data_IF_825971060339
#
_entry.id   IF_825971060339
#
_cell.length_a   1.000
_cell.length_b   1.000
_cell.length_c   1.000
_cell.angle_alpha   90.00
_cell.angle_beta   90.00
_cell.angle_gamma   90.00
#
_symmetry.space_group_name_H-M   'P 1'
#
loop_
_entity.id
_entity.type
_entity.pdbx_description
1 polymer ?
#
# COMPACT_ATOMS: atom_id res chain seq x y z
N UNK A 1 73.89 3.05 -33.03
CA UNK A 1 73.21 3.20 -32.16
C UNK A 1 71.76 3.86 -31.84
N UNK A 2 70.88 2.98 -31.61
CA UNK A 2 69.55 3.05 -31.66
C UNK A 2 68.98 2.96 -30.46
N UNK A 3 67.97 3.74 -30.23
CA UNK A 3 66.78 4.24 -28.69
C UNK A 3 66.03 4.07 -29.01
N UNK A 4 65.15 2.96 -28.03
CA UNK A 4 64.12 2.83 -28.74
C UNK A 4 63.54 3.55 -27.15
N UNK A 5 62.27 4.37 -27.73
CA UNK A 5 61.64 4.66 -26.31
C UNK A 5 60.50 4.44 -25.64
N UNK A 6 60.55 3.86 -25.10
CA UNK A 6 59.11 3.01 -24.60
C UNK A 6 57.93 3.79 -24.00
N UNK A 7 56.83 3.62 -24.43
CA UNK A 7 55.47 4.53 -23.96
C UNK A 7 54.78 3.93 -23.01
N UNK A 8 54.92 4.21 -21.64
CA UNK A 8 54.18 3.51 -20.91
C UNK A 8 52.51 4.23 -21.34
N UNK A 9 51.74 3.15 -21.66
CA UNK A 9 50.18 3.61 -21.52
C UNK A 9 49.89 3.39 -20.09
N UNK A 10 48.89 4.52 -19.85
CA UNK A 10 48.19 4.51 -18.54
C UNK A 10 47.23 4.05 -18.48
N UNK A 11 46.52 2.94 -18.30
CA UNK A 11 45.10 2.64 -18.38
C UNK A 11 44.49 3.25 -16.44
N UNK A 12 43.56 4.89 -16.97
CA UNK A 12 43.06 5.05 -15.82
C UNK A 12 41.79 3.90 -15.54
N UNK A 13 42.07 3.29 -14.68
CA UNK A 13 40.49 2.47 -14.51
C UNK A 13 39.67 3.73 -13.62
N UNK A 14 38.49 4.26 -14.56
CA UNK A 14 37.74 4.64 -13.34
C UNK A 14 36.70 3.55 -12.72
N UNK A 15 36.87 3.47 -11.68
CA UNK A 15 36.11 2.78 -10.65
C UNK A 15 34.94 4.05 -10.18
N UNK A 16 33.41 3.35 -11.12
CA UNK A 16 32.23 3.72 -10.81
C UNK A 16 31.95 3.03 -9.15
N UNK A 17 31.80 4.04 -8.20
CA UNK A 17 31.66 4.03 -7.44
C UNK A 17 30.09 3.98 -7.48
N UNK A 18 29.27 2.89 -7.51
CA UNK A 18 27.59 2.97 -7.37
C UNK A 18 27.61 3.36 -5.24
N UNK A 19 27.03 4.45 -6.08
CA UNK A 19 26.14 5.23 -4.76
C UNK A 19 25.18 4.58 -4.39
N UNK A 20 25.66 3.34 -3.45
CA UNK A 20 24.64 2.80 -2.27
C UNK A 20 23.61 3.83 -1.76
N UNK A 21 22.58 3.74 -2.04
CA UNK A 21 21.48 4.37 -1.44
C UNK A 21 21.48 4.70 -0.01
N UNK A 22 22.01 5.46 0.86
CA UNK A 22 22.31 5.47 2.41
C UNK A 22 20.84 4.47 3.06
N UNK A 23 20.87 3.28 3.48
CA UNK A 23 19.55 2.84 3.94
C UNK A 23 19.10 3.37 4.81
N UNK A 24 17.93 4.09 4.51
CA UNK A 24 16.70 5.27 5.25
C UNK A 24 16.55 3.97 6.62
N UNK A 25 16.78 4.24 7.59
CA UNK A 25 16.42 3.23 8.84
C UNK A 25 14.88 3.68 9.17
N UNK A 26 14.59 5.26 8.97
CA UNK A 26 13.85 5.85 9.62
C UNK A 26 13.00 6.64 8.14
N UNK A 27 11.76 6.80 8.19
CA UNK A 27 11.65 7.90 7.65
C UNK A 27 10.34 8.82 8.14
N UNK A 28 10.51 10.33 8.37
CA UNK A 28 9.41 11.24 9.58
C UNK A 28 8.76 11.98 8.90
N UNK A 29 7.96 12.30 9.35
CA UNK A 29 7.16 13.95 8.81
C UNK A 29 7.40 14.88 9.35
N UNK A 30 7.25 16.00 8.65
CA UNK A 30 6.98 17.40 8.80
C UNK A 30 5.96 17.82 9.79
N UNK A 31 4.89 17.30 9.29
CA UNK A 31 3.32 17.99 10.19
C UNK A 31 3.11 16.59 11.36
N UNK A 32 2.23 17.19 12.26
CA UNK A 32 1.76 16.70 13.18
C UNK A 32 0.02 16.07 12.34
N UNK A 33 0.04 14.66 13.61
CA UNK A 33 -1.83 14.67 13.33
C UNK A 33 -1.72 13.91 12.00
N UNK A 34 -1.18 13.20 11.33
CA UNK A 34 -0.73 12.71 9.90
C UNK A 34 -1.45 11.53 9.71
N UNK A 35 -1.47 10.38 10.65
CA UNK A 35 -1.86 8.83 10.54
C UNK A 35 -1.45 8.21 9.29
N UNK A 36 -0.08 8.32 9.04
CA UNK A 36 -0.06 7.59 8.16
C UNK A 36 -0.56 6.28 7.82
N UNK A 37 -2.13 6.02 7.78
CA UNK A 37 -2.31 4.80 7.10
C UNK A 37 -1.89 3.63 6.19
N UNK A 38 -1.42 4.58 5.23
CA UNK A 38 -1.08 3.07 4.20
C UNK A 38 0.22 3.92 3.40
N UNK A 39 1.01 3.36 2.64
CA UNK A 39 2.20 3.52 1.94
C UNK A 39 2.19 2.36 0.53
N UNK A 40 2.84 2.91 -0.41
CA UNK A 40 3.72 2.39 -1.06
C UNK A 40 4.76 2.82 -1.85
N UNK A 41 5.46 2.02 -3.14
CA UNK A 41 6.83 2.75 -3.32
C UNK A 41 6.93 2.46 -4.63
N UNK A 42 7.58 3.00 -5.19
CA UNK A 42 8.03 2.96 -6.82
C UNK A 42 9.28 2.19 -6.94
N UNK A 43 9.75 1.71 -7.95
CA UNK A 43 11.58 0.59 -7.61
C UNK A 43 12.02 1.75 -8.15
N UNK A 44 12.32 3.60 -8.42
CA UNK A 44 13.44 3.77 -7.89
C UNK A 44 13.51 4.37 -6.24
N UNK A 45 12.80 3.94 -5.66
CA UNK A 45 12.49 4.27 -4.12
C UNK A 45 11.57 5.38 -3.46
N UNK A 46 11.14 6.10 -4.42
CA UNK A 46 10.17 6.51 -3.79
C UNK A 46 9.12 6.00 -2.95
N UNK A 47 8.51 6.87 -1.72
CA UNK A 47 7.60 6.17 -1.40
C UNK A 47 6.51 7.20 -1.04
N UNK A 48 5.31 6.98 -1.10
CA UNK A 48 3.77 7.70 -1.18
C UNK A 48 3.13 6.69 0.41
N UNK A 49 2.65 7.89 0.63
CA UNK A 49 2.26 7.56 1.98
C UNK A 49 0.78 8.58 1.86
N UNK A 50 -0.73 8.04 2.36
CA UNK A 50 -1.54 8.20 2.56
C UNK A 50 -1.94 8.67 4.44
N UNK A 51 -2.64 9.89 4.14
CA UNK A 51 -2.94 10.48 5.34
C UNK A 51 -4.16 10.72 6.06
N UNK A 52 -4.82 9.94 6.47
CA UNK A 52 -6.33 10.34 7.28
C UNK A 52 -5.85 11.15 7.96
N UNK A 53 -5.43 11.99 8.86
CA UNK A 53 -5.66 13.66 9.18
C UNK A 53 -5.01 14.45 8.64
N UNK A 54 -4.72 14.41 7.47
CA UNK A 54 -4.26 15.81 6.63
C UNK A 54 -5.31 15.90 5.43
N UNK A 55 -5.94 14.97 4.71
CA UNK A 55 -6.57 14.71 3.51
C UNK A 55 -5.76 14.95 2.36
N UNK A 56 -4.12 14.05 2.98
CA UNK A 56 -2.66 14.70 1.81
C UNK A 56 -2.49 13.53 1.62
N UNK A 57 -1.29 13.32 0.68
CA UNK A 57 -0.75 12.37 0.51
C UNK A 57 0.71 13.34 0.07
N UNK A 58 1.78 12.55 0.85
CA UNK A 58 2.81 12.47 1.56
C UNK A 58 3.93 11.79 0.43
N UNK A 59 4.91 12.29 0.34
CA UNK A 59 5.90 11.33 -0.48
C UNK A 59 7.58 11.92 0.08
N UNK A 60 8.61 11.16 0.15
CA UNK A 60 9.83 10.60 0.60
C UNK A 60 10.46 10.30 -0.96
N UNK A 61 11.47 11.12 -1.16
CA UNK A 61 12.27 10.36 -2.87
C UNK A 61 13.14 9.14 -1.91
N UNK A 62 14.09 8.36 -3.15
CA UNK A 62 14.63 7.81 -2.73
C UNK A 62 15.96 7.74 -1.75
N UNK A 63 16.28 9.32 -0.92
CA UNK A 63 17.36 9.47 -0.34
C UNK A 63 16.91 10.22 0.61
N UNK A 64 15.54 10.45 0.55
CA UNK A 64 14.65 11.06 1.82
C UNK A 64 14.56 10.90 3.50
N UNK A 65 15.13 11.31 4.46
CA UNK A 65 14.67 10.71 5.41
C UNK A 65 13.17 11.61 6.04
N UNK A 66 12.62 12.13 5.38
CA UNK A 66 11.59 12.96 5.58
C UNK A 66 10.39 13.08 4.38
N UNK A 67 9.17 12.69 4.81
CA UNK A 67 8.21 12.85 3.72
C UNK A 67 7.44 14.42 3.95
N UNK A 68 7.52 15.11 2.52
CA UNK A 68 6.43 16.13 2.80
C UNK A 68 5.37 16.43 1.71
N UNK A 69 4.40 16.96 2.09
CA UNK A 69 3.18 16.93 1.44
C UNK A 69 3.37 16.91 -0.34
N UNK A 70 2.90 15.99 -0.99
CA UNK A 70 2.88 15.56 -2.42
C UNK A 70 1.80 16.36 -2.78
N UNK A 71 0.61 15.36 -2.69
CA UNK A 71 -0.88 15.88 -3.08
C UNK A 71 -1.20 17.22 -1.74
N UNK A 72 -1.87 17.94 -2.07
CA UNK A 72 -1.96 18.80 -0.82
C UNK A 72 -3.39 18.62 -0.28
N UNK A 73 -3.63 18.65 0.70
CA UNK A 73 -5.75 18.57 1.34
C UNK A 73 -6.26 19.68 0.48
N UNK A 74 -7.38 19.13 0.14
CA UNK A 74 -8.23 19.48 -0.39
C UNK A 74 -8.47 19.28 -2.48
N UNK A 75 -6.82 19.01 -2.48
CA UNK A 75 -6.82 19.02 -4.39
C UNK A 75 -7.60 17.88 -4.39
N UNK A 76 -8.14 18.23 -5.25
CA UNK A 76 -9.36 17.18 -6.09
C UNK A 76 -10.80 16.52 -5.26
N UNK A 77 -10.41 17.54 -4.38
CA UNK A 77 -11.66 17.11 -3.09
C UNK A 77 -11.20 15.82 -2.34
N UNK A 78 -9.90 15.64 -2.21
CA UNK A 78 -9.58 14.43 -1.20
C UNK A 78 -10.05 14.75 -0.04
N UNK A 79 -10.26 13.87 0.80
CA UNK A 79 -10.56 13.74 1.97
C UNK A 79 -9.66 12.33 2.93
N UNK A 80 -10.44 12.15 4.05
CA UNK A 80 -9.78 11.02 4.24
C UNK A 80 -8.71 10.18 3.62
N UNK A 81 -7.29 10.21 3.69
CA UNK A 81 -6.84 9.81 2.49
C UNK A 81 -6.35 8.23 3.19
N UNK A 82 -6.75 7.14 2.68
CA UNK A 82 -6.18 5.61 3.45
C UNK A 82 -5.36 5.20 2.08
N UNK A 83 -6.20 4.26 1.56
CA UNK A 83 -4.59 3.36 0.92
C UNK A 83 -4.22 4.43 -0.67
N UNK A 84 -3.29 4.12 -0.39
CA UNK A 84 -2.73 4.11 -2.32
C UNK A 84 -1.39 3.12 -2.82
N UNK A 85 -1.53 2.97 -4.04
CA UNK A 85 -0.88 2.31 -4.82
C UNK A 85 -0.38 2.81 -6.08
N UNK A 86 1.07 2.43 -6.16
CA UNK A 86 1.71 3.39 -7.29
C UNK A 86 1.63 2.27 -8.30
N UNK A 87 1.25 2.89 -9.61
CA UNK A 87 0.79 1.44 -10.41
C UNK A 87 2.13 2.49 -11.60
N UNK A 88 3.31 2.08 -11.91
CA UNK A 88 4.37 2.58 -13.09
C UNK A 88 4.33 2.07 -13.83
N UNK A 89 3.46 1.54 -14.00
CA UNK A 89 3.49 1.00 -15.63
C UNK A 89 2.47 1.91 -16.50
N UNK A 90 1.27 2.14 -15.56
CA UNK A 90 0.48 3.02 -16.16
C UNK A 90 0.62 4.74 -15.45
N UNK A 91 1.82 4.97 -15.12
CA UNK A 91 2.05 6.35 -14.17
C UNK A 91 1.36 6.71 -13.77
N UNK A 92 0.58 6.25 -12.74
CA UNK A 92 -0.40 6.65 -12.02
C UNK A 92 -0.04 6.17 -10.30
N UNK A 93 -0.68 6.91 -9.46
CA UNK A 93 -0.67 6.84 -8.00
C UNK A 93 -2.49 6.77 -8.08
N UNK A 94 -2.80 5.59 -7.47
CA UNK A 94 -3.73 5.22 -7.51
C UNK A 94 -4.19 5.96 -5.69
N UNK A 95 -5.00 6.13 -5.11
CA UNK A 95 -5.71 6.93 -3.91
C UNK A 95 -6.93 6.86 -3.79
N UNK A 96 -6.86 5.64 -2.60
CA UNK A 96 -8.59 5.82 -1.85
C UNK A 96 -8.41 7.36 -1.07
N UNK A 97 -9.73 7.56 -1.21
CA UNK A 97 -10.47 8.55 -0.83
C UNK A 97 -11.76 8.28 -0.17
N UNK A 98 -12.03 8.79 1.06
CA UNK A 98 -13.24 8.29 1.56
C UNK A 98 -14.09 9.92 2.41
N UNK A 99 -15.59 9.76 2.48
CA UNK A 99 -16.12 10.46 2.88
C UNK A 99 -15.87 10.74 4.29
N UNK A 100 -15.97 12.26 4.79
CA UNK A 100 -15.93 12.40 6.34
C UNK A 100 -17.19 12.44 6.61
N UNK A 101 -17.27 12.52 7.85
CA UNK A 101 -18.62 12.76 8.83
C UNK A 101 -19.65 11.65 8.93
N UNK A 102 -21.12 11.70 8.52
CA UNK A 102 -22.28 10.88 8.66
C UNK A 102 -22.53 10.19 9.67
N UNK A 103 -21.56 10.37 10.73
CA UNK A 103 -22.36 9.64 12.35
C UNK A 103 -22.23 10.99 13.19
N UNK A 104 -23.36 10.03 13.86
CA UNK A 104 -23.95 11.14 15.19
C UNK A 104 -24.50 12.27 14.90
N UNK A 105 -25.22 12.61 13.81
CA UNK A 105 -25.90 13.44 12.53
C UNK A 105 -24.66 14.53 12.46
N UNK A 106 -23.48 14.09 12.39
CA UNK A 106 -22.86 15.08 11.19
C UNK A 106 -23.07 14.83 9.73
N UNK A 107 -23.26 16.23 9.26
CA UNK A 107 -23.22 16.01 7.61
C UNK A 107 -22.10 15.30 7.35
N UNK A 108 -22.46 14.84 5.68
CA UNK A 108 -21.13 13.95 4.82
C UNK A 108 -20.32 14.76 4.25
N UNK A 109 -18.89 15.08 4.13
CA UNK A 109 -18.26 15.99 3.54
C UNK A 109 -17.73 15.05 2.81
N UNK A 110 -17.79 15.60 1.50
CA UNK A 110 -16.80 15.03 0.34
C UNK A 110 -17.32 13.55 -0.33
N UNK A 111 -16.73 12.94 -1.29
CA UNK A 111 -17.12 11.68 -1.90
C UNK A 111 -16.24 10.72 -1.53
N UNK A 112 -16.61 9.08 -1.28
CA UNK A 112 -15.90 8.31 -1.45
C UNK A 112 -15.84 7.22 -2.97
N UNK A 113 -14.05 7.40 -3.05
CA UNK A 113 -13.85 7.40 -4.30
C UNK A 113 -12.14 6.57 -4.59
N UNK A 114 -12.36 6.20 -5.85
CA UNK A 114 -10.83 5.66 -5.92
C UNK A 114 -10.34 7.01 -6.90
N UNK A 115 -9.12 7.48 -6.68
CA UNK A 115 -8.91 8.86 -7.90
C UNK A 115 -7.60 8.23 -8.42
N UNK A 116 -7.11 8.76 -9.66
CA UNK A 116 -6.18 8.48 -10.05
C UNK A 116 -5.17 10.03 -10.39
N UNK A 117 -3.93 9.69 -10.02
CA UNK A 117 -3.43 11.10 -9.99
C UNK A 117 -1.92 10.70 -10.67
N UNK A 118 -1.40 11.31 -11.39
CA UNK A 118 -0.10 11.31 -12.22
C UNK A 118 1.19 11.35 -11.49
N UNK A 119 1.93 9.77 -11.18
CA UNK A 119 3.18 9.68 -10.76
C UNK A 119 4.28 10.68 -11.15
N UNK A 120 4.07 11.91 -12.44
CA UNK A 120 5.04 12.81 -12.77
C UNK A 120 4.93 13.93 -12.04
N UNK A 121 3.91 14.55 -11.74
CA UNK A 121 3.26 15.71 -11.13
C UNK A 121 2.31 16.37 -10.50
N UNK A 122 1.18 14.65 -9.87
CA UNK A 122 0.65 15.11 -9.15
C UNK A 122 -0.78 15.61 -9.77
N UNK A 123 -1.10 15.45 -10.66
CA UNK A 123 -2.06 15.93 -11.39
C UNK A 123 -3.45 14.93 -11.27
N UNK A 124 -4.22 15.45 -11.05
CA UNK A 124 -5.56 14.34 -11.07
C UNK A 124 -6.01 14.29 -12.45
N UNK A 125 -5.92 12.66 -12.58
CA UNK A 125 -6.07 12.12 -14.39
C UNK A 125 -7.52 12.02 -14.38
N UNK A 126 -8.57 10.48 -13.37
CA UNK A 126 -9.53 10.52 -13.32
C UNK A 126 -10.04 10.33 -11.66
N UNK A 127 -11.24 10.35 -11.71
CA UNK A 127 -12.02 10.15 -10.15
C UNK A 127 -13.05 9.22 -10.53
N UNK A 128 -13.50 7.95 -10.17
CA UNK A 128 -14.09 6.70 -9.71
C UNK A 128 -15.07 6.86 -8.51
N UNK A 129 -15.77 7.41 -8.60
CA UNK A 129 -16.70 7.53 -7.51
C UNK A 129 -17.54 6.02 -6.80
N UNK A 130 -17.32 5.50 -5.80
CA UNK A 130 -18.03 4.43 -5.43
C UNK A 130 -19.04 4.53 -5.68
N UNK A 131 -20.15 2.91 -5.93
CA UNK A 131 -21.49 2.87 -6.11
C UNK A 131 -22.29 2.99 -4.45
N UNK A 132 -22.81 4.02 -4.31
CA UNK A 132 -23.48 4.19 -2.70
C UNK A 132 -22.37 4.83 -2.03
N UNK A 133 -22.80 4.58 -0.58
CA UNK A 133 -21.82 5.08 0.72
C UNK A 133 -20.80 3.79 0.75
N UNK A 134 -19.53 4.17 1.29
CA UNK A 134 -18.84 3.11 1.57
C UNK A 134 -17.32 3.68 2.50
N UNK A 135 -16.42 2.65 2.21
CA UNK A 135 -15.01 3.20 2.61
C UNK A 135 -14.07 2.99 1.85
N UNK A 136 -13.06 3.31 0.95
CA UNK A 136 -11.97 2.92 0.08
C UNK A 136 -10.94 2.96 0.92
N UNK A 137 -10.31 1.31 1.27
CA UNK A 137 -9.38 1.48 1.76
C UNK A 137 -7.74 1.47 1.50
N UNK A 138 -8.14 0.02 0.14
CA UNK A 138 -6.60 -0.13 0.30
C UNK A 138 -7.06 -0.72 -0.89
N UNK A 139 -5.94 -1.04 -1.73
CA UNK A 139 -6.03 -0.85 -3.43
C UNK A 139 -4.85 -2.13 -4.27
N UNK A 140 -4.92 -2.96 -4.99
CA UNK A 140 -4.32 -4.03 -5.72
C UNK A 140 -4.76 -3.28 -7.11
N UNK A 141 -3.86 -3.79 -7.89
CA UNK A 141 -3.62 -3.59 -9.51
C UNK A 141 -3.07 -5.24 -10.03
N UNK A 142 -3.89 -5.67 -10.85
CA UNK A 142 -3.70 -6.45 -11.59
C UNK A 142 -2.60 -6.42 -12.85
N UNK A 143 -2.18 -7.58 -13.61
CA UNK A 143 -1.43 -7.33 -14.67
C UNK A 143 -1.88 -6.67 -16.01
N UNK A 144 -3.05 -7.12 -16.17
CA UNK A 144 -3.81 -6.43 -17.28
C UNK A 144 -4.27 -5.15 -17.01
N UNK A 145 -4.08 -4.31 -15.75
CA UNK A 145 -4.55 -3.12 -15.33
C UNK A 145 -5.89 -3.01 -14.82
N UNK A 146 -6.22 -3.57 -14.81
CA UNK A 146 -7.71 -4.04 -13.68
C UNK A 146 -7.19 -3.75 -12.31
N UNK A 147 -7.60 -2.96 -11.95
CA UNK A 147 -7.82 -2.15 -10.35
C UNK A 147 -9.14 -2.70 -9.33
N UNK A 148 -8.61 -3.12 -8.40
CA UNK A 148 -9.17 -3.80 -7.08
C UNK A 148 -9.42 -2.93 -6.04
N UNK A 149 -10.13 -2.33 -5.75
CA UNK A 149 -10.25 -1.49 -4.02
C UNK A 149 -11.35 -2.24 -3.08
N UNK A 150 -11.15 -2.65 -1.83
CA UNK A 150 -11.62 -3.06 -0.88
C UNK A 150 -12.98 -1.88 -0.29
N UNK A 151 -13.85 -2.21 0.56
CA UNK A 151 -14.51 -1.42 1.14
C UNK A 151 -14.88 -1.57 2.18
N UNK A 152 -14.26 -1.69 3.23
CA UNK A 152 -14.50 -1.87 4.69
C UNK A 152 -16.00 -1.74 5.07
N UNK A 153 -16.37 -0.83 5.12
CA UNK A 153 -17.90 -0.55 5.85
C UNK A 153 -19.09 -1.66 4.94
N UNK A 154 -19.03 -1.68 3.85
CA UNK A 154 -19.59 -2.57 2.88
C UNK A 154 -19.61 -3.98 2.52
N UNK A 155 -18.15 -4.42 3.49
CA UNK A 155 -17.51 -5.77 2.87
C UNK A 155 -18.02 -6.18 1.68
N UNK A 156 -17.31 -5.27 0.75
CA UNK A 156 -16.80 -5.34 -0.56
C UNK A 156 -15.52 -5.37 -1.02
N UNK A 157 -15.74 -5.95 -2.33
CA UNK A 157 -14.13 -5.63 -3.43
C UNK A 157 -15.25 -4.74 -5.06
N UNK A 158 -14.90 -3.69 -4.63
CA UNK A 158 -14.95 -2.73 -5.75
C UNK A 158 -13.85 -3.11 -7.32
N UNK A 159 -14.08 -3.33 -8.54
CA UNK A 159 -13.31 -3.37 -9.31
C UNK A 159 -13.14 -2.14 -10.77
N UNK A 160 -12.33 -1.87 -10.88
CA UNK A 160 -12.18 -0.76 -11.96
C UNK A 160 -11.36 -1.90 -13.48
N UNK A 161 -12.03 -2.09 -14.20
CA UNK A 161 -11.86 -2.70 -15.36
C UNK A 161 -11.24 -1.78 -15.85
N UNK A 162 -9.82 -2.30 -16.62
CA UNK A 162 -8.88 -1.35 -17.85
C UNK A 162 -9.50 -0.72 -18.62
N UNK A 163 -9.47 0.79 -18.88
CA UNK A 163 -10.55 1.57 -19.48
C UNK A 163 -11.82 1.91 -19.40
N UNK A 164 -12.39 1.33 -18.44
CA UNK A 164 -13.86 1.35 -18.06
C UNK A 164 -13.95 3.16 -16.96
N UNK A 165 -14.65 3.61 -16.70
CA UNK A 165 -15.32 4.78 -16.66
C UNK A 165 -15.97 4.54 -15.49
N UNK A 166 -16.16 3.80 -14.58
CA UNK A 166 -16.71 3.42 -13.72
C UNK A 166 -16.51 2.08 -12.76
N UNK A 167 -16.40 1.86 -11.68
CA UNK A 167 -16.68 1.64 -10.52
C UNK A 167 -17.29 0.51 -10.73
N UNK A 168 -17.64 -0.98 -10.76
CA UNK A 168 -18.44 -2.04 -10.33
C UNK A 168 -18.47 -2.47 -9.15
N UNK A 169 -19.16 -3.31 -8.43
CA UNK A 169 -19.20 -3.85 -7.34
C UNK A 169 -18.99 -5.26 -7.67
N UNK A 170 -17.33 -6.02 -7.78
CA UNK A 170 -16.73 -7.45 -8.26
C UNK A 170 -17.22 -8.15 -7.21
N UNK A 171 -17.46 -8.44 -6.19
CA UNK A 171 -17.86 -9.37 -5.26
C UNK A 171 -18.35 -8.32 -3.89
N UNK A 172 -19.86 -8.90 -2.97
CA UNK A 172 -20.16 -8.43 -2.28
C UNK A 172 -20.14 -9.64 -1.41
N UNK A 173 -20.06 -9.47 -0.20
CA UNK A 173 -20.37 -10.83 1.18
C UNK A 173 -20.31 -9.38 2.23
N UNK A 174 -20.91 -9.20 3.05
CA UNK A 174 -21.32 -8.29 3.83
C UNK A 174 -20.93 -9.09 5.37
N UNK A 175 -21.00 -10.48 5.23
CA UNK A 175 -20.60 -11.21 6.71
C UNK A 175 -19.32 -11.60 6.76
N UNK A 176 -18.66 -12.48 5.23
CA UNK A 176 -17.80 -13.12 4.58
C UNK A 176 -16.25 -11.93 4.87
N UNK A 177 -16.98 -10.72 4.03
CA UNK A 177 -15.65 -10.00 3.80
C UNK A 177 -15.91 -8.46 5.23
N UNK A 178 -16.73 -8.58 5.90
CA UNK A 178 -16.89 -7.71 7.06
C UNK A 178 -15.28 -7.30 7.24
N UNK A 179 -15.58 -5.96 7.42
CA UNK A 179 -14.18 -5.11 7.86
C UNK A 179 -13.12 -5.36 6.81
N UNK A 180 -13.84 -5.98 5.92
CA UNK A 180 -12.29 -6.06 4.29
C UNK A 180 -11.37 -4.88 4.49
N UNK A 181 -9.83 -5.08 4.30
CA UNK A 181 -8.77 -3.87 4.87
C UNK A 181 -7.96 -3.89 3.29
N UNK A 182 -7.00 -4.99 3.58
CA UNK A 182 -5.44 -5.01 2.89
C UNK A 182 -6.11 -6.25 1.74
N UNK A 183 -5.73 -5.79 0.15
CA UNK A 183 -5.96 -6.69 -0.52
C UNK A 183 -4.72 -6.63 -1.27
N UNK A 184 -3.96 -8.12 -2.49
CA UNK A 184 -3.23 -8.08 -2.83
C UNK A 184 -3.69 -9.13 -3.75
N UNK A 185 -2.72 -9.27 -5.00
CA UNK A 185 -2.62 -10.38 -6.04
C UNK A 185 -1.60 -10.78 -6.22
N UNK A 186 -1.79 -12.39 -6.16
CA UNK A 186 -0.22 -13.26 -6.50
C UNK A 186 -0.14 -13.62 -7.78
N UNK A 187 0.80 -14.30 -8.04
CA UNK A 187 1.42 -14.37 -9.84
C UNK A 187 0.44 -15.34 -10.46
N UNK A 188 -0.63 -16.23 -9.29
CA UNK A 188 -1.94 -17.23 -9.82
C UNK A 188 -2.89 -16.43 -10.08
N UNK A 189 -2.72 -14.58 -10.38
CA UNK A 189 -3.99 -13.83 -10.27
C UNK A 189 -5.12 -13.99 -9.45
N UNK A 190 -5.28 -14.54 -8.29
CA UNK A 190 -6.01 -14.87 -7.51
C UNK A 190 -6.18 -12.94 -7.00
N UNK A 191 -7.16 -12.32 -5.93
CA UNK A 191 -7.31 -11.64 -5.37
C UNK A 191 -7.30 -12.00 -4.09
N UNK A 192 -6.81 -11.69 -3.05
CA UNK A 192 -6.62 -12.13 -1.45
C UNK A 192 -6.79 -10.95 -0.84
N UNK A 193 -7.75 -11.09 0.39
CA UNK A 193 -8.47 -9.96 0.92
C UNK A 193 -8.23 -10.62 2.06
N UNK A 194 -7.84 -9.55 3.23
CA UNK A 194 -7.53 -9.67 4.60
C UNK A 194 -9.04 -8.93 5.35
N UNK A 195 -9.48 -9.15 6.63
CA UNK A 195 -10.69 -8.74 7.44
C UNK A 195 -9.73 -8.28 8.68
N UNK A 196 -9.53 -7.18 8.67
CA UNK A 196 -9.28 -6.76 10.30
C UNK A 196 -10.00 -7.03 11.31
N UNK A 197 -11.49 -7.19 11.17
CA UNK A 197 -12.41 -7.36 12.85
C UNK A 197 -12.44 -8.60 12.47
N UNK A 198 -12.31 -9.80 11.96
CA UNK A 198 -12.53 -10.72 12.24
C UNK A 198 -10.90 -11.96 12.30
N UNK A 199 -9.84 -10.66 11.81
CA UNK A 199 -9.00 -12.20 11.94
C UNK A 199 -8.40 -12.66 10.99
N UNK A 200 -8.67 -12.73 9.68
CA UNK A 200 -9.06 -13.46 8.65
C UNK A 200 -8.09 -12.83 6.91
N UNK A 201 -7.84 -14.49 6.23
CA UNK A 201 -7.10 -14.01 5.31
C UNK A 201 -7.93 -14.77 4.12
N UNK A 202 -8.81 -14.49 2.90
CA UNK A 202 -8.97 -15.08 2.03
C UNK A 202 -8.42 -14.56 1.20
N UNK A 203 -9.28 -15.95 -0.26
CA UNK A 203 -8.55 -15.95 -1.56
C UNK A 203 -9.97 -15.89 -2.40
N UNK A 204 -9.99 -14.88 -3.52
CA UNK A 204 -11.18 -15.08 -4.19
C UNK A 204 -10.36 -15.47 -5.35
N UNK A 205 -11.23 -16.22 -6.36
CA UNK A 205 -10.53 -16.33 -8.02
C UNK A 205 -11.02 -15.88 -8.71
N UNK A 206 -9.92 -15.47 -9.61
CA UNK A 206 -10.70 -14.44 -10.99
C UNK A 206 -11.22 -15.22 -12.05
N UNK A 207 -11.95 -15.57 -12.26
CA UNK A 207 -12.24 -16.59 -13.79
C UNK A 207 -12.41 -16.16 -14.93
N UNK A 208 -12.19 -16.79 -16.03
CA UNK A 208 -11.53 -16.19 -17.47
C UNK A 208 -12.74 -14.49 -17.52
N UNK A 209 -13.50 -15.02 -17.33
CA UNK A 209 -14.54 -13.98 -17.65
C UNK A 209 -14.41 -12.68 -16.45
N UNK A 210 -13.32 -12.59 -16.23
CA UNK A 210 -12.99 -11.73 -15.27
C UNK A 210 -14.03 -11.49 -14.01
N UNK A 211 -15.28 -12.42 -14.09
CA UNK A 211 -16.01 -12.64 -12.31
C UNK A 211 -15.51 -13.11 -11.51
N UNK A 212 -15.79 -12.65 -10.16
CA UNK A 212 -15.55 -13.33 -9.16
C UNK A 212 -15.69 -15.17 -8.65
N UNK A 213 -14.44 -15.35 -8.43
CA UNK A 213 -15.06 -17.22 -7.65
C UNK A 213 -15.48 -16.95 -6.63
N UNK A 214 -15.59 -18.03 -6.02
CA UNK A 214 -16.30 -18.33 -4.47
C UNK A 214 -14.60 -17.71 -3.23
N UNK A 215 -15.53 -17.28 -2.26
CA UNK A 215 -14.45 -16.37 -1.48
C UNK A 215 -13.77 -17.85 -0.21
N UNK A 216 -12.68 -18.23 -0.45
CA UNK A 216 -12.55 -19.12 0.22
C UNK A 216 -11.15 -18.38 1.50
N UNK A 217 -11.61 -18.74 2.81
CA UNK A 217 -11.23 -18.49 3.70
C UNK A 217 -9.91 -19.41 3.80
N UNK A 218 -8.47 -18.74 4.12
CA UNK A 218 -7.41 -19.43 4.05
C UNK A 218 -6.89 -20.14 5.37
N UNK A 219 -6.42 -21.27 5.79
CA UNK A 219 -5.96 -21.50 7.42
C UNK A 219 -5.12 -21.71 7.09
N UNK A 220 -4.44 -20.22 8.29
CA UNK A 220 -3.07 -19.71 8.68
C UNK A 220 -2.56 -20.62 9.73
N UNK A 221 -1.16 -20.94 9.52
CA UNK A 221 0.17 -21.24 10.58
C UNK A 221 -0.29 -21.39 11.71
N UNK A 222 -1.15 -19.97 12.05
CA UNK A 222 -1.19 -19.37 13.44
C UNK A 222 -2.75 -18.45 13.43
N UNK A 223 -3.23 -18.47 14.29
CA UNK A 223 -4.09 -17.30 14.67
C UNK A 223 -3.41 -16.12 14.40
N UNK A 224 -4.27 -15.34 13.21
CA UNK A 224 -3.90 -13.83 13.13
C UNK A 224 -4.55 -12.76 13.90
N UNK A 225 -4.34 -11.74 14.02
CA UNK A 225 -4.15 -10.79 14.98
C UNK A 225 -4.43 -9.28 14.16
N UNK A 226 -5.72 -9.11 14.06
CA UNK A 226 -5.82 -7.94 13.49
C UNK A 226 -5.07 -7.56 11.97
N UNK A 227 -5.52 -8.56 10.65
CA UNK A 227 -4.39 -7.90 9.79
C UNK A 227 -4.94 -6.99 9.09
N UNK A 228 -4.20 -6.36 8.93
CA UNK A 228 -4.32 -4.78 8.24
C UNK A 228 -3.45 -4.76 6.64
N UNK A 229 -2.82 -3.59 6.57
CA UNK A 229 -2.19 -3.37 5.11
C UNK A 229 -1.25 -4.69 4.55
N UNK A 230 -1.67 -5.10 3.21
CA UNK A 230 -0.25 -6.14 2.56
C UNK A 230 -0.05 -6.04 1.38
N UNK A 231 1.10 -6.62 0.77
CA UNK A 231 1.70 -6.16 -0.39
C UNK A 231 2.31 -7.66 -0.92
N UNK A 232 2.18 -7.62 -2.09
CA UNK A 232 2.98 -9.33 -2.93
C UNK A 232 4.45 -8.72 -2.96
N UNK A 233 4.88 -9.48 -2.88
CA UNK A 233 6.49 -9.39 -2.96
C UNK A 233 7.29 -10.74 -3.91
N UNK A 234 6.31 -11.73 -4.07
CA UNK A 234 7.19 -12.69 -4.61
C UNK A 234 5.62 -13.63 -5.58
N UNK A 235 6.17 -14.50 -6.20
CA UNK A 235 5.09 -15.26 -6.86
C UNK A 235 3.88 -15.81 -5.98
N UNK A 236 4.10 -15.75 -4.53
CA UNK A 236 3.28 -17.08 -3.88
C UNK A 236 3.56 -16.07 -2.30
N UNK A 237 4.08 -15.29 -2.28
CA UNK A 237 4.72 -14.63 -0.91
C UNK A 237 3.82 -13.18 -0.99
N UNK A 238 3.45 -12.74 0.14
CA UNK A 238 3.47 -11.50 0.56
C UNK A 238 4.20 -11.01 1.81
N UNK A 239 3.98 -9.52 1.85
CA UNK A 239 4.03 -8.87 3.51
C UNK A 239 2.65 -8.56 3.69
N UNK A 240 2.85 -9.10 5.08
CA UNK A 240 1.57 -8.83 6.03
C UNK A 240 1.75 -7.99 7.34
N UNK A 241 0.96 -6.54 7.71
CA UNK A 241 1.20 -6.38 8.97
C UNK A 241 0.10 -6.64 9.58
N UNK A 242 0.19 -7.10 10.84
CA UNK A 242 -0.98 -7.23 11.99
C UNK A 242 -0.17 -7.07 13.21
N UNK A 243 -1.29 -6.72 14.28
CA UNK A 243 -0.74 -7.16 15.70
C UNK A 243 0.59 -6.80 16.22
N UNK A 244 1.06 -5.45 15.76
CA UNK A 244 2.46 -4.83 15.52
C UNK A 244 3.30 -5.83 15.34
N UNK A 245 3.34 -6.78 14.28
CA UNK A 245 4.47 -7.46 13.83
C UNK A 245 4.10 -7.23 12.03
N UNK A 246 5.30 -7.53 11.84
CA UNK A 246 5.43 -7.82 9.88
C UNK A 246 5.74 -8.92 9.97
N UNK A 247 5.22 -9.58 8.88
CA UNK A 247 4.81 -11.09 8.59
C UNK A 247 5.18 -11.31 7.11
N UNK A 248 5.98 -11.96 6.75
CA UNK A 248 6.31 -12.66 5.24
C UNK A 248 4.97 -13.91 5.73
N UNK A 249 4.44 -13.96 4.37
CA UNK A 249 2.90 -14.71 4.03
C UNK A 249 3.35 -15.71 3.00
N UNK A 250 3.36 -16.69 3.17
CA UNK A 250 3.33 -17.70 1.69
C UNK A 250 2.01 -18.93 1.60
N UNK A 251 1.63 -19.08 0.71
CA UNK A 251 0.11 -19.44 -0.01
C UNK A 251 0.57 -20.24 -0.46
N UNK A 252 -0.08 -21.58 0.35
CA UNK A 252 0.32 -22.95 -0.46
C UNK A 252 -0.98 -23.28 -0.45
N UNK A 253 -2.03 -23.72 -1.57
CA UNK A 253 -3.16 -23.94 -1.37
C UNK A 253 -3.89 -23.05 -1.03
N UNK A 254 -4.55 -23.90 0.39
CA UNK A 254 -5.71 -23.26 0.97
C UNK A 254 -4.58 -22.91 2.17
N UNK A 255 -3.84 -23.29 2.29
CA UNK A 255 -2.86 -22.94 3.60
C UNK A 255 -2.19 -21.11 3.48
N UNK A 256 -1.77 -20.21 4.58
CA UNK A 256 -1.33 -19.56 4.90
C UNK A 256 -0.06 -20.03 5.88
N UNK A 257 1.01 -19.92 5.55
CA UNK A 257 2.14 -19.71 6.14
C UNK A 257 2.55 -18.67 6.65
N UNK A 258 3.07 -18.20 7.94
CA UNK A 258 2.81 -16.71 8.64
C UNK A 258 4.39 -17.32 8.96
N UNK A 259 5.31 -16.17 8.71
CA UNK A 259 6.10 -16.47 8.99
C UNK A 259 6.58 -14.49 9.75
N UNK A 260 7.19 -14.25 10.97
CA UNK A 260 7.29 -12.93 11.96
C UNK A 260 8.78 -12.76 11.20
N UNK A 261 9.07 -11.75 10.60
CA UNK A 261 9.91 -11.42 10.35
C UNK A 261 10.65 -10.26 11.53
N UNK A 262 9.35 -9.37 11.58
CA UNK A 262 9.78 -8.55 12.99
C UNK A 262 8.67 -8.45 14.05
N UNK A 263 8.65 -8.07 15.06
CA UNK A 263 7.83 -7.93 16.29
C UNK A 263 8.05 -6.57 17.17
N UNK A 264 7.18 -6.13 18.02
CA UNK A 264 7.28 -4.91 18.67
C UNK A 264 7.13 -3.73 18.10
N UNK A 265 6.42 -3.31 17.13
CA UNK A 265 6.06 -2.28 16.22
C UNK A 265 4.71 -1.92 16.16
N UNK A 266 3.84 -1.35 17.71
CA UNK A 266 2.68 -1.33 17.84
C UNK A 266 2.35 0.10 17.24
N UNK A 267 1.06 0.09 16.44
CA UNK A 267 0.35 0.91 15.27
C UNK A 267 0.77 1.29 14.10
N UNK A 268 1.38 -0.12 13.82
CA UNK A 268 1.36 0.02 12.34
C UNK A 268 0.32 -0.66 12.02
N UNK A 269 0.43 -0.10 9.92
CA UNK A 269 -1.19 -0.30 9.64
C UNK A 269 -0.94 -1.37 7.75
N UNK A 270 0.75 -0.60 7.89
CA UNK A 270 1.24 -0.96 6.29
C UNK A 270 2.31 -1.03 5.54
N UNK A 271 2.74 -2.01 4.69
CA UNK A 271 4.08 -2.34 4.04
C UNK A 271 4.24 -1.85 2.86
N UNK A 272 5.03 -1.61 2.58
CA UNK A 272 5.81 -2.05 1.11
C UNK A 272 7.28 -2.14 1.13
N UNK A 273 7.89 -2.86 -0.43
CA UNK A 273 9.00 -3.07 -0.41
C UNK A 273 10.06 -2.28 -1.04
N UNK A 274 10.87 -1.76 -1.04
CA UNK A 274 12.19 -1.03 -2.06
C UNK A 274 13.21 -1.75 -1.98
N UNK A 275 13.62 -2.30 -2.84
CA UNK A 275 14.93 -3.39 -3.06
C UNK A 275 14.76 -4.67 -1.86
N UNK A 276 15.94 -4.56 -1.24
CA UNK A 276 15.73 -5.67 -0.12
C UNK A 276 15.52 -5.02 1.37
N UNK A 277 14.14 -3.84 1.67
CA UNK A 277 13.84 -3.05 2.87
C UNK A 277 12.39 -3.15 2.17
N UNK A 278 11.80 -3.89 3.63
CA UNK A 278 10.51 -2.95 3.55
C UNK A 278 9.86 -2.05 4.23
N UNK A 279 9.29 -1.34 4.08
CA UNK A 279 8.63 0.22 5.05
C UNK A 279 7.73 -0.09 5.69
N UNK A 280 7.80 -0.30 6.94
CA UNK A 280 6.29 -0.63 7.45
C UNK A 280 5.74 1.22 8.32
N UNK A 281 4.46 1.70 8.22
CA UNK A 281 4.05 3.01 8.33
C UNK A 281 3.34 2.62 10.20
N UNK A 282 3.83 3.48 10.27
CA UNK A 282 3.44 3.85 12.04
C UNK A 282 2.04 4.78 12.43
N UNK A 283 0.94 4.51 11.85
CA UNK A 283 -0.36 5.45 11.99
C UNK A 283 -0.45 5.51 13.29
N UNK A 284 -0.35 4.71 14.22
CA UNK A 284 -1.22 5.01 15.78
C UNK A 284 -3.11 5.41 15.81
N UNK A 285 -3.25 4.68 14.75
CA UNK A 285 -4.75 4.88 14.48
C UNK A 285 -5.62 5.34 16.06
N UNK A 286 -5.26 4.38 17.43
CA UNK A 286 -5.61 4.67 18.49
C UNK A 286 -5.58 6.17 18.95
N UNK A 287 -5.21 6.61 18.77
CA UNK A 287 -4.47 8.40 19.08
C UNK A 287 -5.43 9.16 18.18
N UNK A 288 -5.95 9.03 17.43
CA UNK A 288 -6.69 9.60 16.36
C UNK A 288 -7.91 10.68 16.96
N UNK A 289 -8.94 9.94 18.19
CA UNK A 289 -9.73 10.33 18.83
C UNK A 289 -9.49 11.12 20.39
N UNK A 290 -7.80 10.98 20.65
CA UNK A 290 -7.31 11.39 21.40
C UNK A 290 -7.42 13.07 21.60
N UNK A 291 -7.22 13.75 22.97
CA UNK A 291 -6.55 15.38 22.49
C UNK A 291 -5.16 15.46 22.54
N UNK A 292 -4.53 14.04 23.00
CA UNK A 292 -3.12 14.58 23.20
C UNK A 292 -2.89 14.40 21.39
N UNK A 293 -1.31 14.98 22.05
CA UNK A 293 -0.15 14.96 20.92
C UNK A 293 -0.38 13.52 20.57
N UNK A 294 0.04 12.46 19.62
CA UNK A 294 0.20 11.51 19.23
C UNK A 294 1.34 10.54 19.29
N UNK A 295 2.68 12.07 18.96
CA UNK A 295 4.18 12.38 18.98
C UNK A 295 4.18 12.19 17.30
N UNK A 296 5.60 12.25 17.33
CA UNK A 296 6.13 11.82 15.45
C UNK A 296 5.56 11.10 14.85
N UNK A 297 5.03 10.91 14.05
CA UNK A 297 4.48 9.53 12.97
C UNK A 297 6.02 9.31 12.10
N UNK A 298 6.52 8.08 11.82
CA UNK A 298 7.50 7.62 10.99
C UNK A 298 7.01 6.17 10.30
N UNK A 299 7.82 6.19 9.48
CA UNK A 299 8.19 4.51 8.53
C UNK A 299 9.01 4.47 9.21
N UNK A 300 8.97 2.90 9.45
CA UNK A 300 10.52 2.05 9.71
C UNK A 300 10.73 1.12 8.82
N UNK A 301 11.84 0.65 8.79
CA UNK A 301 12.57 -0.18 7.79
C UNK A 301 12.69 -1.28 9.10
N UNK A 302 12.49 -2.51 7.93
CA UNK A 302 13.14 -3.88 8.19
C UNK A 302 13.60 -4.51 6.86
N UNK A 303 14.86 -5.08 7.22
CA UNK A 303 15.84 -5.83 6.49
C UNK A 303 14.78 -6.54 5.73
N UNK A 304 14.46 -7.08 4.00
CA UNK A 304 13.71 -8.09 4.01
C UNK A 304 14.31 -8.34 2.51
N UNK A 305 14.28 -9.73 2.09
CA UNK A 305 14.90 -10.01 0.63
C UNK A 305 13.86 -11.30 0.55
N UNK A 306 13.07 -10.40 -0.90
CA UNK A 306 12.05 -11.44 -1.44
C UNK A 306 12.58 -12.72 -2.03
N UNK A 307 11.84 -13.61 -1.75
CA UNK A 307 11.97 -15.05 -2.61
C UNK A 307 11.70 -14.96 -3.71
N UNK A 308 13.03 -15.97 -4.36
CA UNK A 308 13.48 -15.17 -6.14
C UNK A 308 12.07 -16.37 -6.58
#
# INVERSE_FOLDING_TARGET
MGRYALTLCFCCAVTVAGLQAADRSTITFADGRIFPESLTSTQNGTIYFGSLGQDAVYRAGRNDSQATVWIKPKTANLQTVLGVFADEKAGVLWVCTSASGGRNGQPVVGETALKAFSLKDASLRNSYPFPGNGLCNDIAVARDGTVYATDTTQGRVLRLKKGATALDVWIADAMTLATADGIAILADGNVYVNSVGQSTLMRIPVKPDGSAGPIARLEPSRPMMGPDGMRSVGARTMLLVEGGRLDEVTINGDKAELKVLKEGMPGITAVTLVGNTAYVSEARLNARTSQEDPGPFKALSVPYRAPK
#
